data_IF_159980672828
#
_entry.id   IF_159980672828
#
_cell.length_a   1.000
_cell.length_b   1.000
_cell.length_c   1.000
_cell.angle_alpha   90.00
_cell.angle_beta   90.00
_cell.angle_gamma   90.00
#
_symmetry.space_group_name_H-M   'P 1'
#
loop_
_entity.id
_entity.type
_entity.pdbx_description
1 polymer ?
#
# COMPACT_ATOMS: atom_id res chain seq x y z
N UNK A 1 -28.93 8.11 -22.25
CA UNK A 1 -29.10 6.93 -21.94
C UNK A 1 -27.24 6.94 -21.52
N UNK A 2 -26.57 6.57 -20.18
CA UNK A 2 -25.44 7.25 -19.96
C UNK A 2 -24.79 5.19 -20.18
N UNK A 3 -23.85 6.00 -21.03
CA UNK A 3 -23.07 4.51 -21.38
C UNK A 3 -21.68 4.17 -20.43
N UNK A 4 -21.63 3.21 -20.41
CA UNK A 4 -20.43 2.64 -19.42
C UNK A 4 -19.35 2.83 -19.94
N UNK A 5 -18.09 3.42 -19.07
CA UNK A 5 -17.00 3.80 -19.50
C UNK A 5 -15.96 2.60 -19.30
N UNK A 6 -15.51 2.10 -20.77
CA UNK A 6 -14.80 0.79 -21.45
C UNK A 6 -13.55 1.09 -22.05
N UNK A 7 -12.76 0.37 -21.66
CA UNK A 7 -11.51 0.63 -22.63
C UNK A 7 -10.39 1.68 -21.98
N UNK A 8 -9.09 1.81 -22.22
CA UNK A 8 -8.26 2.24 -21.64
C UNK A 8 -8.51 4.08 -22.19
N UNK A 9 -8.68 4.20 -23.53
CA UNK A 9 -8.86 5.34 -24.05
C UNK A 9 -10.16 6.08 -23.73
N UNK A 10 -10.97 5.75 -23.41
CA UNK A 10 -12.24 6.28 -22.40
C UNK A 10 -12.03 6.64 -21.44
N UNK A 11 -11.00 5.82 -20.19
CA UNK A 11 -10.49 6.43 -18.89
C UNK A 11 -9.36 7.55 -19.00
N UNK A 12 -8.52 7.67 -20.06
CA UNK A 12 -7.69 8.37 -20.13
C UNK A 12 -8.07 10.00 -20.40
N UNK A 13 -9.51 10.35 -21.40
CA UNK A 13 -9.82 10.64 -22.12
C UNK A 13 -10.66 11.40 -20.55
N UNK A 14 -11.93 10.40 -19.93
CA UNK A 14 -12.12 11.19 -18.77
C UNK A 14 -11.27 12.39 -17.74
N UNK A 15 -10.18 11.24 -17.13
CA UNK A 15 -9.46 11.89 -16.76
C UNK A 15 -8.66 13.19 -16.95
N UNK A 16 -8.15 12.69 -18.28
CA UNK A 16 -7.60 14.04 -18.97
C UNK A 16 -8.55 15.63 -19.07
N UNK A 17 -10.00 15.35 -18.80
CA UNK A 17 -10.60 16.15 -18.64
C UNK A 17 -10.68 16.80 -17.35
N UNK A 18 -10.61 15.99 -16.61
CA UNK A 18 -11.49 16.20 -14.97
C UNK A 18 -9.79 16.76 -14.69
N UNK A 19 -8.49 16.35 -14.65
CA UNK A 19 -7.35 17.11 -14.55
C UNK A 19 -6.83 18.20 -15.51
N UNK A 20 -7.97 18.29 -16.70
CA UNK A 20 -7.27 19.43 -17.46
C UNK A 20 -5.62 19.04 -17.92
N UNK A 21 -5.01 17.88 -18.12
CA UNK A 21 -3.53 17.67 -18.80
C UNK A 21 -3.81 16.19 -19.37
N UNK A 22 -3.94 15.95 -20.52
CA UNK A 22 -3.48 14.69 -21.29
C UNK A 22 -2.77 14.10 -21.10
N UNK A 23 -1.35 14.51 -19.95
CA UNK A 23 -0.27 13.82 -19.71
C UNK A 23 -0.81 13.07 -18.28
N UNK A 24 -1.60 13.50 -17.95
CA UNK A 24 -2.31 13.11 -16.01
C UNK A 24 -3.52 11.92 -16.97
N UNK A 25 -4.01 12.37 -17.82
CA UNK A 25 -5.13 10.98 -18.49
C UNK A 25 -4.45 9.93 -19.00
N UNK A 26 -3.22 9.73 -19.24
CA UNK A 26 -2.37 8.97 -19.80
C UNK A 26 -2.28 8.18 -18.50
N UNK A 27 -1.14 8.96 -17.31
CA UNK A 27 -0.52 8.06 -16.39
C UNK A 27 -1.87 7.36 -15.55
N UNK A 28 -3.24 8.03 -15.20
CA UNK A 28 -4.36 7.44 -14.56
C UNK A 28 -4.63 5.88 -15.10
N UNK A 29 -4.66 6.33 -16.48
CA UNK A 29 -5.22 5.14 -17.76
C UNK A 29 -4.29 3.90 -17.80
N UNK A 30 -3.30 4.31 -17.36
CA UNK A 30 -2.06 2.97 -17.75
C UNK A 30 -1.74 2.34 -16.44
N UNK A 31 -1.78 3.67 -15.12
CA UNK A 31 -2.18 3.24 -13.66
C UNK A 31 -3.59 1.92 -13.82
N UNK A 32 -4.48 2.24 -14.21
CA UNK A 32 -6.00 1.29 -13.86
C UNK A 32 -5.97 0.20 -14.50
N UNK A 33 -4.97 0.26 -15.95
CA UNK A 33 -4.78 -0.68 -16.88
C UNK A 33 -3.87 -2.03 -16.07
N UNK A 34 -2.43 -1.34 -15.51
CA UNK A 34 -2.05 -2.34 -14.40
C UNK A 34 -2.08 -2.40 -13.54
N UNK A 35 -3.52 -1.89 -12.22
CA UNK A 35 -3.72 -2.45 -11.06
C UNK A 35 -5.43 -2.96 -11.54
N UNK A 36 -6.23 -3.19 -12.24
CA UNK A 36 -7.25 -3.35 -12.74
C UNK A 36 -8.53 -2.61 -11.89
N UNK A 37 -9.83 -2.46 -12.58
CA UNK A 37 -10.69 -1.84 -12.08
C UNK A 37 -11.11 -1.33 -10.59
N UNK A 38 -10.85 -2.40 -9.95
CA UNK A 38 -10.99 -2.49 -8.51
C UNK A 38 -9.36 -2.25 -7.99
N UNK A 39 -8.71 -2.15 -8.82
CA UNK A 39 -7.50 -1.58 -7.46
C UNK A 39 -6.97 -0.46 -6.74
N UNK A 40 -6.28 0.24 -6.28
CA UNK A 40 -6.24 0.99 -5.24
C UNK A 40 -4.84 2.41 -5.56
N UNK A 41 -5.05 3.30 -6.06
CA UNK A 41 -4.07 4.26 -6.87
C UNK A 41 -3.82 4.94 -5.64
N UNK A 42 -2.95 5.35 -5.26
CA UNK A 42 -2.28 5.98 -4.35
C UNK A 42 -1.60 7.03 -5.05
N UNK A 43 -1.48 8.71 -4.64
CA UNK A 43 -0.53 9.48 -4.86
C UNK A 43 0.18 10.25 -3.88
N UNK A 44 1.51 9.79 -4.34
CA UNK A 44 2.84 10.79 -3.50
C UNK A 44 3.68 12.00 -3.73
N UNK A 45 3.90 12.75 -3.19
CA UNK A 45 4.55 13.87 -3.63
C UNK A 45 6.08 13.07 -3.90
N UNK A 46 6.64 12.82 -5.37
CA UNK A 46 7.70 13.07 -5.75
C UNK A 46 9.09 14.02 -5.18
N UNK A 47 9.95 13.90 -4.87
CA UNK A 47 11.13 14.77 -4.93
C UNK A 47 11.89 15.13 -5.99
N UNK A 48 11.45 14.32 -7.45
CA UNK A 48 11.83 14.30 -8.46
C UNK A 48 11.36 15.55 -9.58
N UNK A 49 11.76 15.63 -10.61
CA UNK A 49 11.28 16.66 -11.59
C UNK A 49 10.29 15.81 -12.57
N UNK A 50 10.05 14.55 -12.25
CA UNK A 50 9.33 13.54 -13.42
C UNK A 50 8.51 12.95 -12.89
N UNK A 51 6.82 12.42 -13.38
CA UNK A 51 6.45 11.76 -11.91
C UNK A 51 6.26 10.41 -12.63
N UNK A 52 6.40 9.46 -11.91
CA UNK A 52 6.57 7.97 -11.83
C UNK A 52 5.64 7.04 -11.63
N UNK A 53 5.04 6.31 -12.16
CA UNK A 53 4.27 5.40 -12.35
C UNK A 53 4.89 4.19 -11.51
N UNK A 54 4.94 3.57 -10.28
CA UNK A 54 4.82 2.72 -8.98
C UNK A 54 3.63 1.61 -9.12
N UNK A 55 4.38 0.07 -9.64
CA UNK A 55 3.03 -0.77 -9.10
C UNK A 55 3.37 -1.51 -7.87
N UNK A 56 2.68 -1.77 -7.14
CA UNK A 56 3.28 -2.21 -5.93
C UNK A 56 2.18 -3.68 -5.77
N UNK A 57 2.75 -4.45 -5.99
CA UNK A 57 2.69 -6.21 -5.77
C UNK A 57 2.52 -6.37 -4.64
N UNK A 58 1.24 -6.36 -3.65
CA UNK A 58 0.87 -5.82 -2.53
C UNK A 58 -0.43 -6.56 -1.70
N UNK A 59 -0.82 -5.89 -0.32
CA UNK A 59 -1.99 -5.46 0.01
C UNK A 59 -1.62 -4.55 1.26
N UNK A 60 -2.48 -3.33 1.13
CA UNK A 60 -2.45 -2.22 2.06
C UNK A 60 -3.83 -2.75 2.72
N UNK A 61 -3.74 -1.77 3.98
CA UNK A 61 -5.30 -1.93 4.57
C UNK A 61 -5.21 0.03 5.44
N UNK A 62 -6.15 0.22 5.73
CA UNK A 62 -6.15 1.82 6.18
C UNK A 62 -5.56 1.31 7.77
N UNK A 63 -5.27 1.09 8.41
CA UNK A 63 -4.09 0.44 9.61
C UNK A 63 -2.89 0.90 9.47
N UNK A 64 -2.37 1.97 10.50
CA UNK A 64 -0.98 2.35 10.68
C UNK A 64 -0.70 1.02 12.01
N UNK A 65 0.92 1.45 12.08
CA UNK A 65 1.45 1.23 13.77
C UNK A 65 0.84 1.53 14.95
N UNK A 66 0.52 1.21 15.95
CA UNK A 66 0.22 1.35 16.43
C UNK A 66 0.68 1.76 18.24
N UNK A 67 2.06 1.59 17.99
CA UNK A 67 3.10 3.02 18.48
C UNK A 67 4.24 3.12 17.79
N UNK A 68 4.72 4.39 18.30
CA UNK A 68 5.92 5.38 17.60
C UNK A 68 6.88 4.40 17.38
N UNK A 69 7.28 3.68 19.09
CA UNK A 69 8.26 2.97 18.87
C UNK A 69 8.19 1.57 18.28
N UNK A 70 7.27 1.23 16.98
CA UNK A 70 7.53 0.75 15.99
C UNK A 70 8.44 0.92 14.99
N UNK A 71 8.39 2.49 14.63
CA UNK A 71 8.83 3.23 13.82
C UNK A 71 10.69 2.68 13.28
N UNK A 72 10.85 2.29 12.31
CA UNK A 72 12.29 1.61 11.89
C UNK A 72 13.01 2.68 11.04
N UNK A 73 12.65 2.92 10.38
CA UNK A 73 12.97 4.60 9.80
C UNK A 73 12.06 5.92 10.31
N UNK A 74 12.82 6.61 10.74
CA UNK A 74 12.76 7.74 11.62
C UNK A 74 12.34 9.01 10.90
N UNK A 75 13.13 9.10 9.90
CA UNK A 75 13.13 9.97 8.96
C UNK A 75 11.99 9.85 7.66
N UNK A 76 11.35 8.97 7.46
CA UNK A 76 10.63 8.81 6.70
C UNK A 76 8.88 8.11 7.62
N UNK A 77 9.40 8.23 8.88
CA UNK A 77 8.46 7.53 9.67
C UNK A 77 7.13 6.26 9.41
N UNK A 78 8.27 5.22 8.83
CA UNK A 78 7.83 4.05 7.90
C UNK A 78 8.34 3.20 9.16
N UNK A 79 7.66 1.74 9.32
CA UNK A 79 8.02 0.46 10.23
C UNK A 79 8.06 -0.60 8.69
N UNK A 80 9.25 -0.20 8.49
CA UNK A 80 9.54 -1.29 6.87
C UNK A 80 10.48 -2.72 7.79
N UNK A 81 10.05 -3.57 7.47
CA UNK A 81 10.19 -4.88 8.17
C UNK A 81 10.76 -5.83 6.56
N UNK A 82 12.18 -6.36 7.02
CA UNK A 82 12.35 -7.00 5.86
C UNK A 82 12.03 -8.96 6.06
N UNK A 83 11.39 -9.22 5.27
CA UNK A 83 11.16 -10.69 5.32
C UNK A 83 10.33 -11.33 6.59
N UNK A 84 8.96 -10.75 7.57
CA UNK A 84 8.61 -10.88 8.09
C UNK A 84 8.01 -11.89 8.69
N UNK A 85 7.85 -12.60 9.34
CA UNK A 85 6.20 -13.67 10.06
C UNK A 85 5.29 -12.79 10.03
N UNK A 86 4.28 -13.24 9.75
CA UNK A 86 2.80 -12.63 10.11
C UNK A 86 2.14 -13.32 10.85
N UNK A 87 1.06 -12.60 11.94
CA UNK A 87 0.98 -13.35 13.06
C UNK A 87 -0.48 -12.87 12.72
N UNK A 88 -2.03 -13.48 11.95
CA UNK A 88 -2.93 -13.09 11.98
C UNK A 88 -3.93 -13.85 13.04
N UNK A 89 -4.24 -12.84 13.57
CA UNK A 89 -5.58 -13.43 14.94
C UNK A 89 -6.96 -12.79 15.40
N UNK A 90 -8.04 -13.17 15.29
CA UNK A 90 -9.41 -13.04 15.35
C UNK A 90 -9.77 -12.37 16.48
N UNK A 91 -8.43 -12.57 17.33
CA UNK A 91 -9.01 -12.14 18.93
C UNK A 91 -8.25 -11.01 19.41
N UNK A 92 -8.87 -9.48 20.76
CA UNK A 92 -7.63 -8.93 21.25
C UNK A 92 -6.71 -9.33 21.67
N UNK A 93 -5.45 -9.39 21.58
CA UNK A 93 -4.24 -9.45 22.54
C UNK A 93 -4.07 -9.02 23.37
N UNK A 94 -4.54 -9.11 24.85
CA UNK A 94 -4.76 -8.51 25.94
C UNK A 94 -3.59 -8.78 26.78
N UNK A 95 -3.43 -9.95 26.84
CA UNK A 95 -2.27 -10.28 28.18
C UNK A 95 -1.31 -11.01 27.22
N UNK A 96 0.08 -10.68 27.18
CA UNK A 96 1.28 -11.00 26.52
C UNK A 96 1.71 -12.43 26.73
N UNK A 97 1.06 -12.80 27.91
CA UNK A 97 1.36 -14.73 28.19
C UNK A 97 0.78 -15.68 26.82
N UNK A 98 0.15 -15.09 26.59
CA UNK A 98 -0.52 -15.87 25.31
C UNK A 98 0.33 -15.79 23.72
N UNK A 99 0.70 -15.05 23.74
CA UNK A 99 1.63 -14.87 22.66
C UNK A 99 3.50 -15.06 23.05
N UNK A 100 3.64 -15.27 24.15
CA UNK A 100 5.18 -15.35 24.39
C UNK A 100 5.39 -16.72 24.05
N UNK A 101 4.59 -17.92 23.81
CA UNK A 101 5.44 -19.34 23.83
C UNK A 101 5.68 -18.85 21.84
N UNK A 102 5.22 -17.89 21.58
CA UNK A 102 5.45 -17.96 19.75
C UNK A 102 6.15 -16.82 19.43
N UNK A 103 6.62 -15.78 20.65
CA UNK A 103 7.96 -14.43 20.13
C UNK A 103 9.17 -15.52 20.36
N UNK A 104 8.93 -16.62 21.69
CA UNK A 104 10.02 -17.27 21.59
C UNK A 104 10.96 -17.93 20.94
N UNK A 105 9.67 -18.62 19.83
CA UNK A 105 10.21 -19.22 18.74
C UNK A 105 10.80 -18.17 17.00
N UNK A 106 10.08 -17.01 17.29
CA UNK A 106 10.50 -16.17 16.67
C UNK A 106 11.56 -15.36 16.74
N UNK A 107 11.86 -15.36 18.15
CA UNK A 107 13.18 -14.59 18.43
C UNK A 107 14.03 -15.65 17.82
N UNK A 108 14.50 -17.08 18.32
CA UNK A 108 15.02 -18.00 17.80
C UNK A 108 15.99 -18.04 15.86
N UNK A 109 14.75 -17.59 15.24
CA UNK A 109 14.86 -17.12 13.96
C UNK A 109 15.44 -16.21 13.69
N UNK A 110 15.65 -14.95 14.34
CA UNK A 110 16.15 -13.64 13.87
C UNK A 110 15.32 -13.06 13.07
N UNK A 111 14.46 -13.32 12.24
CA UNK A 111 13.69 -12.45 11.81
C UNK A 111 12.38 -11.88 11.74
N UNK A 112 11.92 -10.39 11.96
CA UNK A 112 10.72 -9.60 12.28
C UNK A 112 9.76 -10.17 12.21
N UNK A 113 8.41 -10.08 12.87
CA UNK A 113 7.09 -10.32 13.52
C UNK A 113 6.30 -8.95 13.56
N UNK A 114 5.37 -9.36 11.91
CA UNK A 114 4.24 -8.51 12.45
C UNK A 114 3.09 -8.88 13.12
N UNK A 115 2.10 -8.19 13.54
CA UNK A 115 1.40 -9.08 14.53
C UNK A 115 -0.02 -7.71 14.12
#
# INVERSE_FOLDING_TARGET
IAQPVSGKEAIAQVAAVSSRSEKVGEYISEAMERVGNDGVITIEESRGMETELEVVEGMQFDRGYLSQYMVTDNEKMVADLENPFILITDKKVSNIQEILPLLEEVLKTSRPLLI
#
